data_IF_088003722255
#
_entry.id   IF_088003722255
#
_cell.length_a   1.000
_cell.length_b   1.000
_cell.length_c   1.000
_cell.angle_alpha   90.00
_cell.angle_beta   90.00
_cell.angle_gamma   90.00
#
_symmetry.space_group_name_H-M   'P 1'
#
loop_
_entity.id
_entity.type
_entity.pdbx_description
1 polymer ?
#
# COMPACT_ATOMS: atom_id res chain seq x y z
N UNK A 1 8.96 1.29 26.29
CA UNK A 1 7.87 -0.10 25.73
C UNK A 1 7.24 -0.71 25.21
N UNK A 2 8.15 -1.46 24.12
CA UNK A 2 7.71 -1.93 22.75
C UNK A 2 8.50 -3.34 23.54
N UNK A 3 7.23 -4.44 23.07
CA UNK A 3 7.26 -6.03 23.34
C UNK A 3 6.19 -6.76 23.81
N UNK A 4 4.90 -6.39 23.55
CA UNK A 4 4.00 -7.84 23.79
C UNK A 4 2.59 -7.43 22.48
N UNK A 5 2.84 -7.66 21.37
CA UNK A 5 1.57 -7.54 20.84
C UNK A 5 1.84 -8.72 19.54
N UNK A 6 2.83 -10.04 19.95
CA UNK A 6 3.05 -10.96 18.87
C UNK A 6 2.06 -12.15 19.79
N UNK A 7 1.57 -12.54 20.32
CA UNK A 7 1.15 -14.02 21.20
C UNK A 7 -0.70 -13.73 21.02
N UNK A 8 -1.19 -13.60 20.29
CA UNK A 8 -2.58 -14.36 20.25
C UNK A 8 -3.29 -14.67 18.66
N UNK A 9 -2.67 -15.58 18.21
CA UNK A 9 -2.96 -16.26 16.79
C UNK A 9 -3.23 -17.63 17.79
N UNK A 10 -4.18 -17.68 18.23
CA UNK A 10 -5.50 -18.56 17.89
C UNK A 10 -5.26 -20.01 17.71
N UNK A 11 -5.99 -20.44 18.21
CA UNK A 11 -6.01 -22.07 18.96
C UNK A 11 -7.52 -21.90 18.67
N UNK A 12 -8.19 -21.62 17.33
CA UNK A 12 -10.09 -22.07 17.23
C UNK A 12 -9.61 -23.58 16.17
N UNK A 13 -9.79 -24.57 16.56
CA UNK A 13 -10.05 -25.60 15.81
C UNK A 13 -11.37 -25.48 15.96
N UNK A 14 -11.85 -24.96 15.19
CA UNK A 14 -13.11 -24.66 14.13
C UNK A 14 -13.64 -26.36 13.76
N UNK A 15 -14.22 -27.24 14.52
CA UNK A 15 -14.82 -28.58 13.74
C UNK A 15 -15.64 -27.72 12.40
N UNK A 16 -14.50 -27.82 11.23
CA UNK A 16 -15.60 -27.45 10.49
C UNK A 16 -16.36 -28.98 9.78
N UNK A 17 -17.28 -29.35 9.42
CA UNK A 17 -18.01 -29.86 8.88
C UNK A 17 -17.47 -29.91 7.72
N UNK A 18 -17.24 -31.40 7.08
CA UNK A 18 -17.56 -30.97 5.68
C UNK A 18 -18.66 -30.85 4.62
N UNK A 19 -18.61 -29.17 4.28
CA UNK A 19 -19.53 -28.68 3.71
C UNK A 19 -18.80 -28.84 2.43
N UNK A 20 -19.78 -29.33 1.73
CA UNK A 20 -19.12 -29.78 0.18
C UNK A 20 -19.25 -28.25 -0.52
N UNK A 21 -17.67 -27.85 -0.22
CA UNK A 21 -17.74 -26.01 -1.04
C UNK A 21 -16.89 -26.39 -1.78
N UNK A 22 -17.37 -25.75 -3.45
CA UNK A 22 -17.20 -25.97 -4.57
C UNK A 22 -15.89 -25.39 -4.63
N UNK A 23 -15.03 -25.85 -5.73
CA UNK A 23 -13.58 -25.23 -6.24
C UNK A 23 -13.65 -24.06 -6.76
N UNK A 24 -13.22 -23.07 -7.00
CA UNK A 24 -13.19 -22.40 -8.09
C UNK A 24 -12.97 -22.92 -9.50
N UNK A 25 -14.02 -22.58 -10.62
CA UNK A 25 -14.12 -23.28 -11.81
C UNK A 25 -13.92 -22.22 -13.03
N UNK A 26 -13.61 -22.82 -14.30
CA UNK A 26 -13.68 -22.25 -15.46
C UNK A 26 -15.34 -20.99 -15.12
N UNK A 27 -14.52 -19.70 -15.18
CA UNK A 27 -15.56 -18.76 -15.73
C UNK A 27 -16.72 -18.14 -14.11
N UNK A 28 -15.83 -18.51 -13.20
CA UNK A 28 -16.38 -18.17 -12.23
C UNK A 28 -15.47 -16.47 -11.75
N UNK A 29 -16.50 -15.79 -11.63
CA UNK A 29 -16.43 -14.67 -11.46
C UNK A 29 -16.38 -14.22 -9.34
N UNK A 30 -14.87 -13.78 -9.10
CA UNK A 30 -15.00 -13.89 -8.03
C UNK A 30 -14.98 -12.43 -7.18
N UNK A 31 -15.88 -11.87 -6.14
CA UNK A 31 -15.80 -10.36 -5.80
C UNK A 31 -15.33 -10.14 -4.45
N UNK A 32 -13.99 -9.69 -4.15
CA UNK A 32 -13.53 -10.15 -2.43
C UNK A 32 -14.15 -8.37 -2.21
N UNK A 33 -14.42 -8.48 -0.58
CA UNK A 33 -14.55 -7.24 0.04
C UNK A 33 -13.96 -7.25 1.52
N UNK A 34 -13.01 -6.29 1.75
CA UNK A 34 -12.97 -6.76 2.99
C UNK A 34 -11.92 -4.94 3.77
N UNK A 35 -10.72 -5.42 4.91
CA UNK A 35 -9.83 -4.47 5.50
C UNK A 35 -8.46 -4.76 4.66
N UNK A 36 -8.24 -3.63 4.19
CA UNK A 36 -6.28 -3.79 3.53
C UNK A 36 -5.76 -2.66 4.39
N UNK A 37 -4.50 -2.89 4.88
CA UNK A 37 -3.48 -2.45 5.92
C UNK A 37 -2.20 -2.14 4.81
N UNK A 38 -2.05 -0.92 4.39
CA UNK A 38 -0.51 -1.00 3.49
C UNK A 38 0.43 -0.55 4.83
N UNK A 39 2.13 -1.59 5.23
CA UNK A 39 2.85 -1.31 6.08
C UNK A 39 4.09 -0.98 5.12
N UNK A 40 4.44 0.40 5.13
CA UNK A 40 5.57 0.65 4.49
C UNK A 40 6.99 0.22 4.42
N UNK A 41 7.86 -0.22 3.97
CA UNK A 41 9.27 -0.56 4.27
C UNK A 41 9.90 0.39 3.89
N UNK A 42 9.75 1.69 3.76
CA UNK A 42 10.34 2.84 3.23
C UNK A 42 11.93 3.00 3.18
N UNK A 43 12.67 3.46 2.69
CA UNK A 43 13.97 4.03 2.29
C UNK A 43 13.53 5.01 1.77
N UNK A 44 14.57 6.70 1.79
CA UNK A 44 14.23 7.43 0.81
C UNK A 44 15.89 8.19 1.24
N UNK A 45 16.62 8.77 0.34
CA UNK A 45 17.52 9.72 0.32
C UNK A 45 17.36 11.10 1.28
N UNK A 46 18.54 11.12 1.35
CA UNK A 46 19.00 12.54 2.87
C UNK A 46 18.21 14.05 1.98
N UNK A 47 17.41 14.77 2.47
CA UNK A 47 16.49 16.09 2.07
C UNK A 47 17.54 17.29 1.94
N UNK A 48 18.06 17.35 0.43
CA UNK A 48 19.43 18.45 0.36
C UNK A 48 18.50 19.78 0.56
N UNK A 49 19.07 20.83 1.35
CA UNK A 49 18.12 21.72 1.41
C UNK A 49 19.24 22.89 0.90
N UNK A 50 18.22 23.84 -0.29
CA UNK A 50 19.25 24.78 -0.99
C UNK A 50 19.57 26.41 0.13
N UNK A 51 20.07 25.58 1.51
CA UNK A 51 20.77 27.06 2.31
C UNK A 51 22.09 27.45 1.64
N UNK A 52 22.90 28.29 2.22
CA UNK A 52 24.22 28.85 2.00
C UNK A 52 24.83 28.92 3.02
N UNK A 53 25.88 27.64 3.34
CA UNK A 53 25.77 26.58 3.03
C UNK A 53 24.66 25.55 3.08
N UNK A 54 25.17 25.24 2.19
CA UNK A 54 23.82 23.73 1.55
C UNK A 54 23.97 23.08 2.89
N UNK A 55 22.89 22.75 3.60
CA UNK A 55 22.23 22.00 4.77
C UNK A 55 21.52 20.77 4.27
N UNK A 56 21.66 19.55 5.02
CA UNK A 56 21.53 18.41 4.19
C UNK A 56 20.63 17.66 5.89
N UNK A 57 19.22 17.19 5.68
CA UNK A 57 18.60 17.05 6.69
C UNK A 57 18.58 15.22 6.81
N UNK A 58 19.48 14.90 7.87
CA UNK A 58 19.73 13.38 7.74
C UNK A 58 18.26 12.65 7.86
N UNK A 59 18.40 11.03 7.72
CA UNK A 59 17.55 10.29 7.68
C UNK A 59 16.17 10.23 6.63
N UNK A 60 16.35 11.25 5.79
CA UNK A 60 15.10 11.27 4.23
C UNK A 60 13.82 11.35 5.42
N UNK A 61 12.89 10.50 4.93
CA UNK A 61 11.24 10.04 5.51
C UNK A 61 10.75 9.16 6.04
N UNK A 62 10.05 8.96 6.92
CA UNK A 62 9.38 7.54 6.87
C UNK A 62 8.02 8.43 7.15
N UNK A 63 6.99 7.33 6.65
CA UNK A 63 6.06 6.93 6.20
C UNK A 63 5.32 6.00 6.65
N UNK A 64 3.81 6.92 7.38
CA UNK A 64 2.96 5.81 8.36
C UNK A 64 2.30 4.96 7.14
N UNK A 65 1.60 3.94 8.32
CA UNK A 65 0.58 2.69 8.51
C UNK A 65 -0.24 2.71 7.39
N UNK A 66 -0.98 3.31 6.13
CA UNK A 66 -2.33 3.29 5.60
C UNK A 66 -3.33 2.05 5.66
N UNK A 67 -4.62 2.75 6.39
CA UNK A 67 -5.58 1.19 5.80
C UNK A 67 -6.84 1.89 5.28
N UNK A 68 -8.08 0.83 4.43
CA UNK A 68 -8.46 1.42 3.42
C UNK A 68 -9.48 0.01 3.70
N UNK A 69 -10.90 0.57 2.72
CA UNK A 69 -11.43 -0.60 2.46
C UNK A 69 -11.11 -1.44 1.46
N UNK A 70 -11.17 -2.38 0.89
CA UNK A 70 -10.83 -3.01 -0.23
C UNK A 70 -11.88 -3.47 -0.98
N UNK A 71 -11.89 -3.54 -1.93
CA UNK A 71 -12.84 -4.00 -3.14
C UNK A 71 -11.95 -4.50 -4.34
N UNK A 72 -11.93 -6.05 -4.50
CA UNK A 72 -10.87 -7.17 -5.29
C UNK A 72 -11.81 -7.79 -6.23
N UNK A 73 -11.48 -7.86 -7.19
CA UNK A 73 -12.43 -8.90 -8.50
C UNK A 73 -11.39 -9.67 -8.83
N UNK A 74 -12.02 -10.94 -8.79
CA UNK A 74 -10.95 -11.89 -9.54
C UNK A 74 -11.91 -12.73 -10.73
N UNK A 75 -11.28 -13.23 -12.13
CA UNK A 75 -11.94 -13.85 -12.56
C UNK A 75 -11.14 -15.10 -12.84
N UNK A 76 -11.73 -16.08 -12.99
CA UNK A 76 -11.26 -17.51 -13.37
C UNK A 76 -11.29 -18.02 -15.16
N UNK A 77 -10.05 -17.48 -15.48
CA UNK A 77 -9.40 -17.92 -16.78
C UNK A 77 -9.35 -19.49 -16.60
N UNK A 78 -9.07 -20.23 -16.25
CA UNK A 78 -9.60 -21.92 -15.97
C UNK A 78 -9.62 -22.03 -14.39
N UNK A 79 -9.64 -23.53 -14.06
CA UNK A 79 -9.80 -23.80 -12.63
C UNK A 79 -8.24 -23.68 -11.88
N UNK A 80 -7.53 -23.21 -12.67
CA UNK A 80 -5.99 -22.96 -11.60
C UNK A 80 -5.18 -21.50 -12.22
N UNK A 81 -6.23 -21.21 -12.83
CA UNK A 81 -5.52 -19.75 -13.46
C UNK A 81 -6.58 -18.59 -12.88
N UNK A 82 -6.55 -17.51 -12.55
CA UNK A 82 -7.14 -16.60 -12.59
C UNK A 82 -6.51 -15.02 -12.87
N UNK A 83 -6.93 -14.28 -13.32
CA UNK A 83 -6.86 -12.79 -13.52
C UNK A 83 -7.67 -11.89 -12.17
N UNK A 84 -7.02 -10.96 -11.35
CA UNK A 84 -7.33 -10.34 -10.16
C UNK A 84 -6.89 -9.21 -10.20
N UNK A 85 -7.52 -7.80 -10.41
CA UNK A 85 -7.99 -6.34 -9.73
C UNK A 85 -7.70 -6.08 -8.71
N UNK A 86 -6.61 -5.80 -8.06
CA UNK A 86 -6.80 -4.80 -6.67
C UNK A 86 -7.21 -3.93 -6.60
N UNK A 87 -8.47 -3.18 -5.80
CA UNK A 87 -8.54 -1.96 -5.74
C UNK A 87 -8.93 -1.64 -4.19
N UNK A 88 -9.04 -0.55 -3.42
CA UNK A 88 -9.36 0.04 -2.72
C UNK A 88 -9.97 1.63 -2.77
N UNK A 89 -10.36 1.70 -1.50
CA UNK A 89 -10.72 3.16 -1.07
C UNK A 89 -9.35 3.85 -1.24
N UNK A 90 -8.88 5.41 -1.01
CA UNK A 90 -7.74 5.82 -1.18
C UNK A 90 -6.93 5.62 0.39
N UNK A 91 -5.84 5.44 0.41
CA UNK A 91 -5.22 4.88 1.73
C UNK A 91 -4.72 6.63 1.82
N UNK A 92 -4.71 7.11 3.10
CA UNK A 92 -3.90 7.78 3.12
C UNK A 92 -2.93 7.82 4.56
N UNK A 93 -1.69 8.71 4.04
CA UNK A 93 -0.77 8.15 5.12
C UNK A 93 0.21 9.46 5.35
N UNK A 94 0.49 9.65 6.85
CA UNK A 94 1.06 10.97 7.43
C UNK A 94 2.69 10.71 7.23
N UNK A 95 3.68 11.71 6.35
CA UNK A 95 4.73 11.54 6.33
C UNK A 95 5.40 12.88 7.45
N UNK A 96 6.72 11.84 8.15
CA UNK A 96 7.61 12.57 8.83
C UNK A 96 9.27 12.38 8.74
N UNK A 97 9.67 13.57 8.80
CA UNK A 97 11.45 13.86 8.53
C UNK A 97 11.89 12.50 9.63
N UNK A 98 12.68 11.69 9.34
CA UNK A 98 13.15 10.55 10.01
C UNK A 98 14.27 11.09 10.84
N UNK A 99 14.73 10.46 11.64
CA UNK A 99 15.43 10.39 12.96
C UNK A 99 15.34 12.33 13.47
N UNK A 100 14.20 13.03 13.29
CA UNK A 100 13.78 14.56 13.26
C UNK A 100 11.88 14.33 14.47
N UNK A 101 11.54 13.42 14.41
CA UNK A 101 10.20 13.24 14.19
C UNK A 101 9.39 14.63 14.00
N UNK A 102 9.38 15.12 12.71
CA UNK A 102 8.95 16.29 12.69
C UNK A 102 7.75 16.09 11.43
N UNK A 103 6.60 16.24 11.88
CA UNK A 103 5.88 16.11 10.61
C UNK A 103 6.08 16.87 9.49
N UNK A 104 6.24 16.10 8.23
CA UNK A 104 6.98 16.27 6.95
C UNK A 104 5.20 17.08 6.17
N UNK A 105 4.36 15.86 6.36
CA UNK A 105 3.01 16.64 5.05
C UNK A 105 2.61 15.43 5.23
N UNK A 106 1.16 15.26 4.13
CA UNK A 106 0.63 13.85 4.18
C UNK A 106 0.43 13.25 2.53
N UNK A 107 0.02 12.79 1.84
CA UNK A 107 -0.72 12.45 0.79
C UNK A 107 -1.59 10.87 0.81
N UNK A 108 -2.42 10.70 -0.40
CA UNK A 108 -3.18 10.06 -0.76
C UNK A 108 -2.90 9.11 -1.89
N UNK A 109 -2.95 7.86 -1.94
CA UNK A 109 -2.55 7.23 -3.34
C UNK A 109 -3.56 6.24 -3.08
N UNK A 110 -3.71 5.76 -4.35
CA UNK A 110 -4.15 4.48 -5.29
C UNK A 110 -3.88 3.38 -5.88
N UNK A 111 -3.34 2.32 -5.69
CA UNK A 111 -2.39 1.73 -6.02
C UNK A 111 -3.27 0.41 -6.84
N UNK A 112 -4.18 0.93 -7.80
CA UNK A 112 -4.66 -0.59 -8.77
C UNK A 112 -3.50 -1.15 -9.33
N UNK A 113 -3.77 -2.93 -8.76
CA UNK A 113 -2.44 -3.77 -9.16
C UNK A 113 -3.52 -5.11 -9.94
N UNK A 114 -3.24 -5.05 -11.04
CA UNK A 114 -3.45 -6.50 -12.10
C UNK A 114 -2.53 -7.68 -11.57
N UNK A 115 -3.18 -8.87 -11.50
CA UNK A 115 -2.30 -10.03 -11.06
C UNK A 115 -2.70 -11.19 -11.60
N UNK A 116 -2.08 -12.03 -12.07
CA UNK A 116 -2.15 -13.48 -12.41
C UNK A 116 -2.68 -14.31 -11.23
N UNK A 117 -3.16 -14.57 -10.95
CA UNK A 117 -3.08 -15.71 -9.70
C UNK A 117 -3.36 -17.49 -10.46
N UNK A 118 -2.29 -18.11 -9.25
CA UNK A 118 -1.91 -19.29 -9.30
C UNK A 118 -2.64 -19.84 -8.73
N UNK A 119 -3.14 -21.07 -8.23
CA UNK A 119 -4.32 -21.84 -7.76
C UNK A 119 -4.11 -23.55 -7.36
N UNK A 120 -3.04 -23.78 -6.78
CA UNK A 120 -2.35 -25.04 -6.85
C UNK A 120 -3.37 -26.12 -6.53
N UNK A 121 -4.59 -25.70 -6.15
CA UNK A 121 -5.42 -26.68 -5.52
C UNK A 121 -6.78 -26.65 -6.42
N UNK A 122 -6.33 -25.78 -7.96
CA UNK A 122 -7.79 -25.47 -8.35
C UNK A 122 -8.52 -26.74 -8.76
N UNK A 123 -9.57 -26.82 -9.28
CA UNK A 123 -10.43 -28.35 -9.47
C UNK A 123 -10.42 -28.80 -8.19
N UNK A 124 -10.17 -28.83 -6.99
CA UNK A 124 -10.46 -29.29 -5.98
C UNK A 124 -11.15 -28.89 -4.64
N UNK A 125 -12.45 -29.46 -4.08
CA UNK A 125 -12.78 -28.46 -2.70
C UNK A 125 -11.66 -28.33 -1.60
N UNK A 126 -12.83 -27.66 -0.85
CA UNK A 126 -11.80 -27.09 0.15
C UNK A 126 -11.19 -25.66 0.27
N UNK A 127 -10.44 -25.23 0.48
CA UNK A 127 -9.47 -24.08 0.85
C UNK A 127 -8.73 -23.89 -0.17
N UNK A 128 -8.78 -22.90 -1.17
CA UNK A 128 -7.91 -22.44 -2.30
C UNK A 128 -7.17 -21.89 -2.15
N UNK A 129 -5.78 -22.31 -1.64
CA UNK A 129 -4.70 -20.86 -1.66
C UNK A 129 -4.16 -20.50 -3.08
N UNK A 130 -3.66 -19.35 -3.03
CA UNK A 130 -3.14 -18.59 -4.59
C UNK A 130 -1.74 -18.14 -4.22
N UNK A 131 -1.38 -18.10 -5.00
CA UNK A 131 0.07 -17.02 -5.40
C UNK A 131 -0.07 -16.72 -6.77
N UNK A 132 0.16 -14.99 -6.48
CA UNK A 132 0.14 -14.46 -7.68
C UNK A 132 1.49 -13.25 -8.21
N UNK A 133 1.62 -12.82 -9.11
CA UNK A 133 2.42 -11.46 -9.70
C UNK A 133 1.69 -10.80 -10.36
N UNK A 134 2.12 -9.92 -10.87
CA UNK A 134 0.94 -8.51 -11.33
C UNK A 134 2.41 -7.72 -11.30
N UNK A 135 1.41 -6.39 -11.67
CA UNK A 135 1.77 -4.72 -12.07
C UNK A 135 1.34 -3.63 -11.26
N UNK A 136 1.59 -3.11 -11.02
CA UNK A 136 1.32 -1.91 -10.01
C UNK A 136 1.04 -0.76 -10.56
N UNK A 137 0.36 -0.05 -10.60
CA UNK A 137 0.11 1.36 -11.12
C UNK A 137 -0.31 2.53 -9.98
N UNK A 138 0.46 3.38 -8.93
CA UNK A 138 -0.18 3.93 -8.21
C UNK A 138 -0.12 5.32 -8.59
N UNK A 139 -0.92 6.24 -8.24
CA UNK A 139 -1.64 7.11 -8.23
C UNK A 139 -1.11 8.22 -7.01
N UNK A 140 -0.38 8.91 -6.69
CA UNK A 140 -0.58 10.12 -5.75
C UNK A 140 -1.51 11.44 -5.86
N UNK A 141 -1.38 11.65 -4.59
CA UNK A 141 -2.71 13.12 -4.73
C UNK A 141 -3.22 13.66 -3.29
N UNK A 142 -3.37 14.54 -3.48
CA UNK A 142 -3.89 15.47 -2.44
C UNK A 142 -2.65 15.42 -1.13
N UNK A 143 -1.35 15.88 -1.81
CA UNK A 143 -0.21 16.13 -0.99
C UNK A 143 -0.21 17.64 -0.35
N UNK A 144 0.11 17.35 0.79
CA UNK A 144 0.03 18.95 1.56
C UNK A 144 1.32 18.75 2.65
N UNK A 145 2.31 20.15 2.70
CA UNK A 145 3.11 19.97 3.81
C UNK A 145 2.64 20.43 4.91
N UNK A 146 3.20 19.78 5.99
CA UNK A 146 2.93 19.98 7.29
C UNK A 146 2.83 21.16 7.21
N UNK A 147 2.48 22.45 8.18
CA UNK A 147 2.60 23.44 8.70
C UNK A 147 3.85 23.59 9.42
N UNK A 148 4.30 22.39 10.13
CA UNK A 148 5.42 22.68 11.26
C UNK A 148 6.73 21.87 10.24
N UNK A 149 6.90 21.96 9.16
CA UNK A 149 7.92 21.77 8.10
C UNK A 149 7.91 22.84 7.35
N UNK A 150 6.51 23.64 7.05
CA UNK A 150 6.56 24.65 6.58
C UNK A 150 7.30 25.86 7.24
N UNK A 151 7.49 25.86 8.65
CA UNK A 151 7.49 26.51 9.24
C UNK A 151 8.83 26.98 9.40
N UNK A 152 9.42 25.37 9.64
CA UNK A 152 11.11 25.21 9.74
C UNK A 152 11.58 25.89 8.44
N UNK A 153 11.01 25.17 7.18
CA UNK A 153 11.76 25.76 5.67
C UNK A 153 11.68 27.43 5.76
N UNK A 154 10.47 28.03 6.52
CA UNK A 154 10.42 29.40 6.44
C UNK A 154 11.61 30.10 7.10
N UNK A 155 11.81 29.47 8.36
CA UNK A 155 13.51 29.94 9.26
C UNK A 155 14.33 29.85 8.96
N UNK A 156 14.49 28.53 8.06
CA UNK A 156 15.81 27.93 7.47
C UNK A 156 15.98 28.71 6.00
N UNK A 157 14.91 29.25 4.93
CA UNK A 157 14.94 29.31 3.47
C UNK A 157 14.17 30.98 3.48
N UNK A 158 14.13 31.41 4.14
CA UNK A 158 12.87 32.41 3.89
C UNK A 158 11.91 32.15 2.85
N UNK A 159 10.96 31.04 3.47
CA UNK A 159 9.82 30.76 2.24
C UNK A 159 8.88 31.35 2.45
N UNK A 160 7.91 31.83 1.75
CA UNK A 160 6.84 32.17 2.00
C UNK A 160 5.45 30.95 1.89
N UNK A 161 5.62 29.94 0.87
CA UNK A 161 5.33 29.43 0.76
C UNK A 161 6.26 27.95 -0.07
N UNK A 162 5.42 26.65 0.62
CA UNK A 162 5.62 25.05 -0.06
C UNK A 162 4.70 24.50 -0.66
N UNK A 163 4.66 23.65 -1.11
CA UNK A 163 4.39 22.93 -1.91
C UNK A 163 4.41 21.34 -2.60
N UNK A 164 4.27 20.28 -2.16
CA UNK A 164 4.33 18.80 -1.83
C UNK A 164 4.01 18.13 -3.46
N UNK A 165 4.89 17.70 -4.08
CA UNK A 165 4.26 17.01 -5.62
C UNK A 165 5.12 15.59 -5.53
N UNK A 166 4.46 14.50 -5.69
CA UNK A 166 4.90 12.84 -5.82
C UNK A 166 4.82 12.68 -7.20
N UNK A 167 5.29 11.98 -7.98
CA UNK A 167 5.52 11.29 -9.03
C UNK A 167 4.91 10.09 -9.02
N UNK A 168 4.13 9.54 -9.72
CA UNK A 168 2.77 8.29 -9.85
C UNK A 168 4.08 7.18 -10.36
N UNK A 169 3.80 5.83 -9.24
CA UNK A 169 4.49 4.64 -9.18
C UNK A 169 3.96 3.37 -10.43
N UNK A 170 4.97 2.83 -11.63
CA UNK A 170 4.70 2.32 -12.29
C UNK A 170 5.78 1.01 -11.89
N UNK A 171 5.19 -0.42 -10.94
CA UNK A 171 6.04 -1.50 -10.39
C UNK A 171 5.62 -2.46 -10.44
N UNK A 172 6.23 -3.88 -9.71
CA UNK A 172 5.62 -5.25 -9.82
C UNK A 172 4.84 -5.29 -8.95
N UNK A 173 4.24 -6.69 -8.41
CA UNK A 173 3.66 -6.90 -7.06
C UNK A 173 3.40 -8.37 -7.00
N UNK A 174 3.66 -9.16 -6.16
CA UNK A 174 3.72 -10.61 -5.64
C UNK A 174 2.53 -10.90 -4.81
N UNK A 175 1.96 -11.97 -4.58
CA UNK A 175 0.99 -12.04 -3.80
C UNK A 175 1.26 -13.52 -3.21
N UNK A 176 0.40 -13.40 -2.12
CA UNK A 176 -0.16 -14.92 -1.35
C UNK A 176 -1.25 -15.05 -0.85
N UNK A 177 -2.05 -15.72 -0.85
CA UNK A 177 -3.69 -15.99 -0.35
C UNK A 177 -4.03 -17.19 0.09
N UNK A 178 -5.19 -16.77 0.54
CA UNK A 178 -6.15 -18.03 0.92
C UNK A 178 -8.10 -17.46 0.56
N UNK A 179 -8.73 -18.19 0.33
CA UNK A 179 -10.40 -18.37 0.26
C UNK A 179 -10.23 -19.85 1.04
N UNK A 180 -11.25 -19.29 2.15
CA UNK A 180 -11.38 -20.64 2.75
C UNK A 180 -12.89 -20.27 3.00
N UNK A 181 -13.42 -21.70 2.49
CA UNK A 181 -15.02 -21.66 2.15
C UNK A 181 -16.04 -21.66 3.18
N UNK A 182 -17.08 -20.90 3.23
CA UNK A 182 -17.84 -20.92 4.32
C UNK A 182 -19.20 -21.44 3.93
N UNK A 183 -19.28 -21.63 2.89
CA UNK A 183 -20.53 -21.86 1.74
C UNK A 183 -20.34 -22.22 0.52
N UNK A 184 -20.77 -22.25 0.12
CA UNK A 184 -20.96 -22.59 -1.70
C UNK A 184 -20.50 -21.64 -3.14
N UNK A 185 -20.70 -20.18 -2.11
CA UNK A 185 -20.64 -18.88 -2.90
C UNK A 185 -19.80 -18.23 -1.95
N UNK A 186 -19.74 -18.37 -0.13
CA UNK A 186 -19.30 -17.70 0.40
C UNK A 186 -17.73 -18.15 0.70
N UNK A 187 -16.67 -17.19 0.75
CA UNK A 187 -15.17 -17.37 1.65
C UNK A 187 -15.21 -16.19 2.28
N UNK A 188 -14.12 -16.65 2.97
CA UNK A 188 -13.31 -16.31 4.12
C UNK A 188 -12.24 -16.14 2.92
N UNK A 189 -11.55 -14.19 3.16
CA UNK A 189 -10.39 -14.23 2.46
C UNK A 189 -9.26 -13.97 3.57
N UNK A 190 -8.10 -13.86 2.84
CA UNK A 190 -6.66 -13.64 3.83
C UNK A 190 -5.83 -13.48 2.38
N UNK A 191 -4.89 -12.54 2.70
CA UNK A 191 -3.81 -12.26 1.41
C UNK A 191 -3.01 -11.04 1.49
N UNK A 192 -1.41 -11.29 1.52
CA UNK A 192 -0.83 -10.65 1.33
C UNK A 192 0.28 -9.89 0.07
N UNK A 193 0.23 -9.11 -0.11
CA UNK A 193 0.94 -8.52 -1.80
C UNK A 193 2.44 -8.01 -0.95
N UNK A 194 3.38 -7.82 -1.43
CA UNK A 194 4.55 -7.10 -2.09
C UNK A 194 4.38 -6.75 -2.84
N UNK A 195 4.16 -5.09 -2.97
CA UNK A 195 4.39 -3.71 -4.15
C UNK A 195 5.93 -3.28 -4.02
N UNK A 196 6.36 -3.21 -5.44
CA UNK A 196 7.28 -2.26 -5.91
C UNK A 196 6.70 -1.18 -5.86
N UNK A 197 7.13 -0.40 -5.14
CA UNK A 197 6.22 1.44 -5.23
C UNK A 197 7.72 2.70 -4.75
N UNK A 198 8.20 3.23 -5.83
CA UNK A 198 9.21 3.93 -5.55
C UNK A 198 8.34 5.54 -6.64
N UNK A 199 8.76 6.70 -5.78
CA UNK A 199 7.89 8.11 -6.16
C UNK A 199 9.44 8.96 -5.96
N UNK A 200 9.55 10.05 -6.96
CA UNK A 200 10.61 11.23 -6.74
C UNK A 200 9.03 12.40 -5.99
N UNK A 201 10.15 12.50 -5.04
CA UNK A 201 9.47 14.30 -4.23
C UNK A 201 9.84 15.30 -4.34
N UNK A 202 9.11 16.32 -4.84
CA UNK A 202 9.62 17.72 -5.54
C UNK A 202 8.73 18.77 -4.04
N UNK A 203 9.25 19.27 -3.43
CA UNK A 203 9.08 20.24 -2.53
C UNK A 203 9.44 21.68 -3.36
N UNK A 204 8.30 22.06 -3.93
CA UNK A 204 8.59 23.48 -4.59
C UNK A 204 8.60 24.75 -3.58
N UNK A 205 9.27 25.23 -3.53
CA UNK A 205 9.15 26.52 -2.01
C UNK A 205 9.02 27.61 -3.08
N UNK A 206 8.57 28.61 -2.90
CA UNK A 206 8.53 30.17 -2.98
C UNK A 206 8.84 31.66 -2.30
N UNK A 207 10.15 31.67 -1.96
CA UNK A 207 11.04 32.47 -1.01
C UNK A 207 9.97 34.15 -0.55
N UNK A 208 9.91 34.57 0.24
CA UNK A 208 9.76 36.06 0.34
C UNK A 208 9.56 36.75 -0.51
N UNK A 209 11.45 36.64 -1.05
CA UNK A 209 11.95 38.10 -2.37
C UNK A 209 11.10 37.10 -3.58
N UNK A 210 10.20 36.62 -3.71
CA UNK A 210 9.69 35.81 -4.90
C UNK A 210 10.93 35.29 -5.68
N UNK A 211 11.69 34.71 -4.76
CA UNK A 211 12.67 33.64 -5.72
C UNK A 211 12.03 32.13 -5.63
N UNK A 212 12.94 31.37 -6.22
CA UNK A 212 12.04 29.76 -6.57
C UNK A 212 13.01 28.59 -6.28
N UNK A 213 12.92 27.75 -5.71
CA UNK A 213 13.68 26.37 -5.39
C UNK A 213 12.56 24.94 -5.46
N UNK A 214 13.30 24.14 -5.90
CA UNK A 214 12.67 22.84 -5.98
C UNK A 214 13.90 22.04 -4.89
N UNK A 215 13.41 21.45 -3.72
CA UNK A 215 14.47 20.39 -3.48
C UNK A 215 13.48 19.40 -3.48
N UNK A 216 14.29 17.99 -4.46
CA UNK A 216 14.13 16.73 -5.01
C UNK A 216 15.23 15.84 -4.37
N UNK A 217 13.76 14.71 -3.96
CA UNK A 217 14.50 13.14 -3.26
C UNK A 217 13.89 12.33 -3.99
N UNK A 218 14.34 11.10 -3.78
CA UNK A 218 13.57 9.87 -4.42
C UNK A 218 13.32 9.11 -3.20
N UNK A 219 11.83 8.35 -2.62
CA UNK A 219 11.43 7.90 -1.93
C UNK A 219 11.27 5.87 -2.05
N UNK A 220 11.63 5.37 -2.16
CA UNK A 220 11.10 3.88 -2.11
C UNK A 220 10.42 3.38 -0.65
N UNK A 221 8.89 3.42 -1.29
CA UNK A 221 8.18 2.48 -0.49
C UNK A 221 7.78 1.19 0.07
N UNK A 222 7.94 0.80 -1.03
CA UNK A 222 7.83 -0.85 -1.32
C UNK A 222 7.04 -1.90 -0.19
N UNK A 223 5.69 -1.74 -0.01
CA UNK A 223 5.06 -2.06 1.06
C UNK A 223 4.86 -3.47 1.38
N UNK A 224 4.75 -3.21 1.89
CA UNK A 224 3.35 -4.94 2.38
C UNK A 224 2.09 -4.84 2.96
N UNK A 225 1.29 -5.26 1.88
CA UNK A 225 -0.60 -4.91 2.05
C UNK A 225 -0.99 -6.30 2.72
N UNK A 226 -1.62 -6.03 3.52
CA UNK A 226 -2.09 -6.60 4.05
C UNK A 226 -3.92 -7.04 3.98
N UNK A 227 -4.62 -7.89 3.44
CA UNK A 227 -5.60 -8.11 3.57
C UNK A 227 -6.91 -9.21 3.83
N UNK A 228 -7.73 -8.75 4.84
CA UNK A 228 -8.70 -9.66 5.27
C UNK A 228 -10.09 -9.51 4.87
N UNK A 229 -11.17 -10.38 4.49
CA UNK A 229 -12.07 -9.79 4.30
C UNK A 229 -13.17 -11.12 3.61
N UNK A 230 -14.22 -11.02 2.95
CA UNK A 230 -14.95 -12.16 2.37
C UNK A 230 -15.08 -11.86 1.15
N UNK A 231 -15.18 -12.68 0.20
CA UNK A 231 -15.47 -13.25 -0.82
C UNK A 231 -16.69 -13.75 -0.79
N UNK A 232 -17.69 -12.98 -2.76
CA UNK A 232 -18.55 -14.04 -3.35
C UNK A 232 -18.44 -14.51 -4.38
N UNK A 233 -18.81 -16.01 -4.76
CA UNK A 233 -18.31 -16.13 -6.05
C UNK A 233 -19.87 -16.70 -6.59
N UNK A 234 -19.54 -15.47 -7.71
CA UNK A 234 -20.78 -15.48 -8.83
C UNK A 234 -21.07 -16.75 -10.02
#
# INVERSE_FOLDING_TARGET
>A
MKKQIVSAIVSASLGLGAIAAQAHEQGDIILRAGVVTVVPNDDSDAIGLPTDPPTVLPGGVEVDNGTAISLIGAWMINDKWGLELLAATPFEHDIDVADLDIPAGSTKHLPPTLSLQWYPRGGLQGWQPYFGLGVNYTLFFDEEVDPVLGGVLGELLDVESAKLELDDSFGWAAQAGVDIPLNEKWFFNAGVWYIDIGTSADINVVTTSGAQATVNFDVDIDPWVYNIGFSYKF
#
